data_IF_664655853039
#
_entry.id   IF_664655853039
#
_cell.length_a   1.000
_cell.length_b   1.000
_cell.length_c   1.000
_cell.angle_alpha   90.00
_cell.angle_beta   90.00
_cell.angle_gamma   90.00
#
_symmetry.space_group_name_H-M   'P 1'
#
loop_
_entity.id
_entity.type
_entity.pdbx_description
1 polymer ?
#
# COMPACT_ATOMS: atom_id res chain seq x y z
N UNK A 1 -21.42 -11.72 -14.49
CA UNK A 1 -20.83 -11.27 -13.51
C UNK A 1 -19.36 -10.38 -13.52
N UNK A 2 -18.23 -11.18 -12.84
CA UNK A 2 -17.01 -10.71 -13.10
C UNK A 2 -16.26 -10.55 -13.70
N UNK A 3 -15.92 -11.66 -14.71
CA UNK A 3 -15.47 -11.90 -15.76
C UNK A 3 -15.97 -10.51 -16.82
N UNK A 4 -18.01 -10.58 -17.17
CA UNK A 4 -18.16 -9.27 -17.62
C UNK A 4 -17.95 -7.41 -17.72
N UNK A 5 -17.60 -7.58 -16.03
CA UNK A 5 -16.81 -6.60 -15.51
C UNK A 5 -15.56 -6.38 -16.05
N UNK A 6 -14.68 -7.75 -15.83
CA UNK A 6 -13.55 -7.27 -16.34
C UNK A 6 -12.75 -6.85 -17.97
N UNK A 7 -13.82 -7.46 -19.13
CA UNK A 7 -14.08 -7.14 -20.06
C UNK A 7 -14.97 -6.13 -20.77
N UNK A 8 -15.58 -5.21 -19.83
CA UNK A 8 -16.37 -4.23 -19.94
C UNK A 8 -15.51 -3.19 -20.62
N UNK A 9 -16.36 -2.36 -21.82
CA UNK A 9 -15.73 -1.54 -22.81
C UNK A 9 -15.50 -0.18 -21.99
N UNK A 10 -16.05 0.08 -20.67
CA UNK A 10 -15.76 0.96 -20.05
C UNK A 10 -14.25 1.76 -19.75
N UNK A 11 -13.45 -0.16 -19.65
CA UNK A 11 -11.68 0.18 -19.80
C UNK A 11 -11.19 0.68 -20.68
N UNK A 12 -12.08 0.63 -21.94
CA UNK A 12 -11.22 1.03 -22.57
C UNK A 12 -11.84 2.48 -23.04
N UNK A 13 -12.58 3.11 -22.73
CA UNK A 13 -12.95 3.87 -22.64
C UNK A 13 -12.09 5.04 -22.01
N UNK A 14 -11.95 4.82 -20.26
CA UNK A 14 -10.82 5.11 -20.03
C UNK A 14 -9.52 5.10 -20.00
N UNK A 15 -9.05 4.34 -21.05
CA UNK A 15 -7.37 4.15 -21.83
C UNK A 15 -7.52 5.57 -23.15
N UNK A 16 -9.15 5.69 -23.67
CA UNK A 16 -9.17 6.97 -24.19
C UNK A 16 -9.10 8.24 -24.26
N UNK A 17 -9.46 8.81 -22.62
CA UNK A 17 -9.27 10.20 -21.71
C UNK A 17 -7.88 10.72 -22.89
N UNK A 18 -8.43 11.69 -22.86
CA UNK A 18 -6.94 12.73 -23.56
C UNK A 18 -5.87 13.18 -22.28
N UNK A 19 -5.82 12.38 -20.70
CA UNK A 19 -5.41 12.32 -20.11
C UNK A 19 -4.31 11.26 -20.04
N UNK A 20 -5.00 9.64 -20.26
CA UNK A 20 -4.54 8.57 -20.71
C UNK A 20 -3.03 8.96 -22.05
N UNK A 21 -3.79 9.40 -22.50
CA UNK A 21 -2.65 9.49 -24.15
C UNK A 21 -1.73 10.77 -23.64
N UNK A 22 -1.89 11.55 -22.83
CA UNK A 22 -1.02 12.50 -22.31
C UNK A 22 0.13 11.75 -21.68
N UNK A 23 -0.35 11.08 -20.30
CA UNK A 23 0.63 10.17 -19.84
C UNK A 23 1.15 9.32 -20.50
N UNK A 24 0.56 8.65 -20.94
CA UNK A 24 1.42 7.08 -21.45
C UNK A 24 2.10 7.09 -23.02
N UNK A 25 1.67 8.51 -23.40
CA UNK A 25 2.30 8.62 -24.74
C UNK A 25 3.72 9.92 -24.36
N UNK A 26 4.06 10.37 -23.13
CA UNK A 26 4.92 11.65 -22.92
C UNK A 26 6.17 10.51 -21.58
N UNK A 27 7.02 11.57 -21.31
CA UNK A 27 7.79 11.12 -20.16
C UNK A 27 7.10 11.24 -18.35
N UNK A 28 5.97 11.83 -18.64
CA UNK A 28 5.40 11.52 -17.76
C UNK A 28 4.90 10.29 -17.03
N UNK A 29 5.01 9.17 -18.02
CA UNK A 29 4.71 7.45 -17.39
C UNK A 29 6.21 7.12 -16.95
N UNK A 30 6.89 7.45 -16.78
CA UNK A 30 8.27 7.22 -16.43
C UNK A 30 8.65 8.02 -14.99
N UNK A 31 8.33 9.17 -15.07
CA UNK A 31 7.91 10.14 -14.36
C UNK A 31 6.99 9.76 -13.05
N UNK A 32 5.93 9.16 -13.41
CA UNK A 32 4.84 8.79 -12.22
C UNK A 32 5.03 7.64 -11.61
N UNK A 33 5.80 6.77 -12.64
CA UNK A 33 6.45 5.57 -12.23
C UNK A 33 7.66 5.59 -10.93
N UNK A 34 8.60 7.11 -11.05
CA UNK A 34 9.78 6.84 -10.40
C UNK A 34 8.99 7.47 -9.24
N UNK A 35 8.05 8.34 -8.82
CA UNK A 35 7.54 9.01 -7.93
C UNK A 35 6.68 7.74 -6.74
N UNK A 36 5.72 7.45 -7.71
CA UNK A 36 5.54 5.66 -7.12
C UNK A 36 6.31 5.24 -6.23
N UNK A 37 7.11 4.39 -6.84
CA UNK A 37 7.98 4.00 -6.09
C UNK A 37 8.92 4.84 -4.74
N UNK A 38 8.84 5.70 -4.71
CA UNK A 38 10.11 6.44 -4.22
C UNK A 38 8.06 6.67 -2.87
N UNK A 39 7.19 6.44 -3.12
CA UNK A 39 5.94 6.97 -2.29
C UNK A 39 5.84 6.04 -1.66
N UNK A 40 6.14 4.60 -2.41
CA UNK A 40 5.65 3.18 -1.65
C UNK A 40 6.38 3.07 -1.04
N UNK A 41 7.96 2.95 -1.31
CA UNK A 41 9.20 2.77 -0.53
C UNK A 41 8.97 3.38 1.06
N UNK A 42 8.77 4.88 0.86
CA UNK A 42 8.37 5.84 2.06
C UNK A 42 7.45 4.93 2.97
N UNK A 43 5.98 4.42 2.31
CA UNK A 43 5.07 4.21 2.54
C UNK A 43 5.24 2.94 3.45
N UNK A 44 5.80 1.96 2.77
CA UNK A 44 6.25 0.69 3.77
C UNK A 44 7.42 0.51 4.30
N UNK A 45 8.73 1.17 4.25
CA UNK A 45 9.74 2.03 5.29
C UNK A 45 9.01 1.93 6.89
N UNK A 46 7.50 3.66 6.10
CA UNK A 46 6.98 3.68 7.26
C UNK A 46 6.40 2.77 8.63
N UNK A 47 5.69 2.37 7.58
CA UNK A 47 5.38 0.95 7.96
C UNK A 47 5.95 -0.25 8.91
N UNK A 48 7.21 -0.27 8.57
CA UNK A 48 7.94 -1.33 8.70
C UNK A 48 8.30 -1.01 9.72
N UNK A 49 8.40 0.27 10.56
CA UNK A 49 9.38 0.87 11.25
C UNK A 49 8.28 0.56 12.62
N UNK A 50 6.96 0.94 12.55
CA UNK A 50 6.07 0.27 13.57
C UNK A 50 6.17 -1.17 13.93
N UNK A 51 5.82 -1.71 12.67
CA UNK A 51 5.87 -3.49 12.71
C UNK A 51 7.27 -3.99 13.58
N UNK A 52 8.34 -3.81 13.03
CA UNK A 52 9.63 -4.17 13.88
C UNK A 52 9.24 -3.77 15.09
N UNK A 53 8.64 -2.48 15.48
CA UNK A 53 8.99 -2.18 17.12
C UNK A 53 8.01 -3.26 18.01
N UNK A 54 6.90 -3.56 16.81
CA UNK A 54 5.63 -4.44 18.06
C UNK A 54 6.37 -5.65 17.69
N UNK A 55 7.34 -5.93 16.91
CA UNK A 55 7.87 -7.76 17.00
C UNK A 55 9.08 -7.57 17.88
N UNK A 56 9.60 -6.57 18.10
CA UNK A 56 10.80 -5.91 19.62
C UNK A 56 11.96 -6.63 18.83
N UNK A 57 11.96 -5.79 17.77
CA UNK A 57 13.25 -6.06 17.25
C UNK A 57 14.02 -4.57 16.25
N UNK A 58 13.21 -4.20 16.33
CA UNK A 58 13.57 -2.25 15.49
C UNK A 58 12.98 -1.50 16.33
N UNK A 59 13.51 0.18 16.56
CA UNK A 59 13.00 1.29 17.55
C UNK A 59 12.27 1.08 18.94
N UNK A 60 12.79 -0.35 19.35
CA UNK A 60 12.73 -0.61 20.88
C UNK A 60 12.59 0.37 21.79
N UNK A 61 13.65 1.43 21.57
CA UNK A 61 13.67 2.43 22.24
C UNK A 61 12.44 3.70 22.46
N UNK A 62 12.20 3.50 21.40
CA UNK A 62 11.03 4.53 21.12
C UNK A 62 9.36 4.20 21.64
N UNK A 63 8.64 5.19 22.64
CA UNK A 63 7.54 4.76 22.96
C UNK A 63 6.51 4.48 21.42
N UNK A 64 6.00 3.36 21.57
CA UNK A 64 4.72 3.22 20.63
C UNK A 64 3.91 4.27 20.39
N UNK A 65 3.61 5.20 21.29
CA UNK A 65 2.68 6.71 21.15
C UNK A 65 3.18 7.46 20.48
N UNK A 66 4.97 7.63 20.70
CA UNK A 66 4.99 8.45 19.71
C UNK A 66 5.68 8.35 18.37
N UNK A 67 6.46 7.30 17.99
CA UNK A 67 6.05 6.46 16.84
C UNK A 67 4.82 6.29 16.10
N UNK A 68 3.48 6.04 16.49
CA UNK A 68 2.58 6.39 16.08
C UNK A 68 1.88 7.75 15.27
N UNK A 69 2.08 8.87 16.73
CA UNK A 69 1.53 10.25 16.19
C UNK A 69 2.94 10.69 14.95
N UNK A 70 4.34 10.08 14.93
CA UNK A 70 4.62 11.33 13.91
C UNK A 70 4.83 10.23 12.54
N UNK A 71 4.64 8.69 12.61
CA UNK A 71 5.07 8.02 11.66
C UNK A 71 3.60 8.19 11.02
N UNK A 72 2.37 8.38 11.36
CA UNK A 72 1.12 8.28 10.97
C UNK A 72 1.07 9.23 9.58
N UNK A 73 1.17 10.43 10.05
CA UNK A 73 0.83 11.61 8.95
C UNK A 73 1.54 11.44 7.35
N UNK A 74 2.98 10.91 8.16
CA UNK A 74 3.81 10.20 6.78
C UNK A 74 2.95 9.14 5.86
N UNK A 75 2.58 8.23 6.61
CA UNK A 75 2.50 7.09 5.72
C UNK A 75 0.69 7.46 4.82
N UNK A 76 -0.47 8.23 5.46
CA UNK A 76 -0.94 9.00 5.10
C UNK A 76 -0.94 9.39 3.71
N UNK A 77 0.22 10.35 4.06
CA UNK A 77 0.71 11.88 2.98
C UNK A 77 1.74 10.16 1.88
N UNK A 78 2.47 9.67 1.85
CA UNK A 78 3.10 8.52 1.15
C UNK A 78 2.09 7.89 0.51
N UNK A 79 0.99 7.54 1.42
CA UNK A 79 -0.09 6.52 0.63
C UNK A 79 -0.81 7.66 -0.20
N UNK A 80 -1.54 8.63 -0.01
CA UNK A 80 -1.97 9.52 -1.14
C UNK A 80 -1.11 9.54 -1.98
N UNK A 81 0.04 10.01 -2.17
CA UNK A 81 0.94 10.27 -3.76
C UNK A 81 1.06 8.82 -4.20
N UNK A 82 0.85 7.47 -3.67
CA UNK A 82 1.08 6.43 -3.95
C UNK A 82 -0.07 6.15 -4.86
N UNK A 83 -1.15 6.59 -4.24
CA UNK A 83 -2.58 6.17 -4.79
C UNK A 83 -3.13 6.64 -6.14
N UNK A 84 -2.81 8.63 -6.06
CA UNK A 84 -2.41 9.41 -7.02
C UNK A 84 -2.21 8.64 -8.51
N UNK A 85 -0.31 8.19 -8.30
CA UNK A 85 0.24 8.14 -8.89
C UNK A 85 0.36 6.98 -9.64
N UNK A 86 -0.54 5.95 -8.84
CA UNK A 86 -1.10 4.32 -9.56
C UNK A 86 -1.80 4.48 -10.16
N UNK A 87 -2.75 5.13 -9.56
CA UNK A 87 -4.50 5.41 -10.59
C UNK A 87 -4.19 6.34 -11.89
N UNK A 88 -2.80 7.42 -11.78
CA UNK A 88 -2.21 7.87 -12.97
C UNK A 88 -1.48 7.03 -14.45
N UNK A 89 -0.72 5.83 -13.66
CA UNK A 89 -0.36 4.83 -14.43
C UNK A 89 -1.09 3.88 -14.66
N UNK A 90 -2.33 3.61 -13.94
CA UNK A 90 -3.12 2.28 -14.31
C UNK A 90 -4.60 2.70 -15.35
N UNK A 91 -4.69 4.18 -15.51
CA UNK A 91 -5.77 4.92 -16.47
C UNK A 91 -5.02 4.72 -17.91
N UNK A 92 -3.49 4.48 -18.34
CA UNK A 92 -2.66 4.48 -19.24
C UNK A 92 -3.18 3.14 -19.64
N UNK A 93 -3.72 2.13 -19.18
CA UNK A 93 -3.47 0.82 -19.22
C UNK A 93 -4.42 -0.17 -18.73
N UNK A 94 -5.75 0.41 -18.75
CA UNK A 94 -6.64 -0.04 -17.33
C UNK A 94 -6.97 -1.44 -17.99
N UNK A 95 -7.30 -1.51 -19.21
CA UNK A 95 -8.41 -3.06 -19.91
C UNK A 95 -7.28 -4.14 -20.00
N UNK A 96 -5.99 -3.72 -20.13
CA UNK A 96 -4.51 -4.44 -20.07
C UNK A 96 -4.72 -4.79 -18.61
N UNK A 97 -5.18 -3.87 -17.38
CA UNK A 97 -4.07 -4.44 -15.73
C UNK A 97 -5.58 -4.82 -15.28
N UNK A 98 -6.54 -4.76 -15.61
CA UNK A 98 -7.83 -5.20 -15.19
C UNK A 98 -7.62 -6.76 -15.10
N UNK A 99 -7.12 -7.71 -16.26
CA UNK A 99 -7.17 -8.38 -16.66
C UNK A 99 -6.17 -9.43 -16.51
N UNK A 100 -4.99 -8.71 -15.63
CA UNK A 100 -3.45 -8.96 -15.82
C UNK A 100 -3.61 -9.90 -14.06
N UNK A 101 -3.81 -11.28 -13.79
CA UNK A 101 -3.76 -11.71 -12.73
C UNK A 101 -2.41 -11.42 -11.53
N UNK A 102 -1.64 -10.81 -11.91
CA UNK A 102 -0.86 -10.00 -10.75
C UNK A 102 -1.27 -8.51 -10.15
N UNK A 103 -2.25 -8.13 -10.99
CA UNK A 103 -2.89 -6.82 -10.59
C UNK A 103 -3.69 -7.17 -9.62
N UNK A 104 -4.80 -8.37 -9.97
CA UNK A 104 -5.63 -9.03 -9.04
C UNK A 104 -5.27 -9.25 -8.04
N UNK A 105 -4.44 -9.88 -7.77
CA UNK A 105 -3.32 -9.95 -6.64
C UNK A 105 -2.81 -9.00 -5.84
N UNK A 106 -2.46 -7.91 -6.59
CA UNK A 106 -1.69 -7.06 -5.94
C UNK A 106 -3.08 -5.88 -5.09
N UNK A 107 -4.09 -5.96 -5.84
CA UNK A 107 -5.29 -5.46 -5.42
C UNK A 107 -6.14 -6.20 -4.22
N UNK A 108 -6.31 -8.04 -4.07
CA UNK A 108 -6.36 -8.45 -2.35
C UNK A 108 -5.43 -8.53 -1.76
N UNK A 109 -3.86 -8.55 -2.03
CA UNK A 109 -2.91 -8.03 -1.12
C UNK A 109 -3.59 -6.42 -0.12
N UNK A 110 -3.42 -5.77 -1.15
CA UNK A 110 -3.75 -4.60 -0.99
C UNK A 110 -5.08 -3.77 0.28
N UNK A 111 -5.94 -5.03 -0.20
CA UNK A 111 -7.04 -5.14 0.66
C UNK A 111 -7.03 -5.38 2.37
N UNK A 112 -6.21 -6.74 1.99
CA UNK A 112 -5.77 -7.46 3.00
C UNK A 112 -4.66 -6.86 3.85
N UNK A 113 -3.66 -5.88 3.32
CA UNK A 113 -2.60 -4.85 4.13
C UNK A 113 -4.05 -3.78 4.90
N UNK A 114 -4.68 -3.62 4.58
CA UNK A 114 -5.29 -2.05 4.60
C UNK A 114 -6.61 -2.81 5.51
N UNK A 115 -7.02 -3.85 5.50
CA UNK A 115 -7.90 -4.31 6.61
C UNK A 115 -6.58 -4.46 8.17
N UNK A 116 -5.95 -5.30 7.83
CA UNK A 116 -4.63 -5.38 8.73
C UNK A 116 -4.49 -3.94 9.14
N UNK A 117 -3.89 -3.18 8.89
CA UNK A 117 -3.86 -1.68 9.46
C UNK A 117 -4.67 -1.24 10.00
N UNK A 118 -6.04 -1.17 9.82
CA UNK A 118 -6.95 -0.38 10.20
C UNK A 118 -7.00 -0.98 11.82
N UNK A 119 -7.12 -2.47 11.58
CA UNK A 119 -6.83 -3.39 12.74
C UNK A 119 -6.05 -2.93 13.99
N UNK A 120 -4.90 -2.93 13.47
CA UNK A 120 -2.97 -2.39 14.36
C UNK A 120 -3.58 -0.71 14.73
N UNK A 121 -4.19 -0.08 13.95
CA UNK A 121 -4.35 1.18 14.52
C UNK A 121 -5.93 1.31 15.24
N UNK A 122 -6.47 0.58 15.01
CA UNK A 122 -7.73 0.80 16.58
C UNK A 122 -7.40 0.00 17.79
N UNK A 123 -6.54 -0.99 17.83
CA UNK A 123 -5.65 -1.72 18.57
C UNK A 123 -4.63 -1.02 19.33
N UNK A 124 -3.70 0.02 18.11
CA UNK A 124 -3.05 0.98 19.08
C UNK A 124 -3.46 2.25 19.88
N UNK A 125 -4.59 2.34 18.82
CA UNK A 125 -5.18 4.03 19.65
C UNK A 125 -5.90 3.29 21.13
N UNK A 126 -6.74 2.29 21.02
CA UNK A 126 -7.11 1.58 22.95
C UNK A 126 -5.92 1.13 23.22
N UNK A 127 -4.37 1.15 23.32
CA UNK A 127 -3.77 1.07 23.78
C UNK A 127 -2.54 2.65 24.50
N UNK A 128 -2.86 3.33 23.57
CA UNK A 128 -2.17 4.61 23.62
C UNK A 128 -3.44 5.43 24.96
N UNK A 129 -4.86 4.97 24.68
CA UNK A 129 -5.64 5.62 25.67
C UNK A 129 -5.30 4.75 27.40
N UNK A 130 -5.27 3.55 27.58
CA UNK A 130 -4.69 2.79 28.71
C UNK A 130 -3.34 3.05 29.06
N UNK A 131 -2.74 4.08 28.45
CA UNK A 131 -0.89 4.48 29.02
C UNK A 131 -0.32 3.33 29.32
N UNK A 132 -0.28 2.19 28.71
CA UNK A 132 -0.09 0.74 28.78
C UNK A 132 1.52 0.76 27.90
N UNK A 133 2.05 2.16 27.63
CA UNK A 133 2.71 2.25 26.71
C UNK A 133 4.57 1.49 26.57
N UNK A 134 4.71 1.52 27.57
CA UNK A 134 5.97 1.06 28.07
C UNK A 134 6.10 -0.83 28.16
N UNK A 135 4.74 -1.75 28.69
CA UNK A 135 4.74 -3.21 28.63
C UNK A 135 4.90 -3.68 27.40
N UNK A 136 5.34 -5.10 27.33
CA UNK A 136 5.40 -5.64 26.10
C UNK A 136 3.85 -5.55 25.14
N UNK A 137 4.38 -5.81 23.61
CA UNK A 137 3.03 -5.45 23.53
C UNK A 137 2.63 -7.01 23.03
N UNK A 138 0.94 -7.77 23.68
CA UNK A 138 0.86 -8.98 23.20
C UNK A 138 1.32 -9.33 22.03
N UNK A 139 1.17 -10.86 22.37
CA UNK A 139 1.49 -11.86 21.15
C UNK A 139 0.38 -11.33 19.67
N UNK A 140 -0.68 -11.15 20.20
CA UNK A 140 -1.41 -11.21 18.90
C UNK A 140 -1.04 -9.42 18.19
N UNK A 141 -0.28 -8.79 18.77
CA UNK A 141 -0.24 -7.24 18.55
C UNK A 141 1.17 -7.68 17.01
N UNK A 142 1.98 -8.66 17.79
CA UNK A 142 3.23 -9.23 17.52
C UNK A 142 3.20 -10.15 16.07
N UNK A 143 2.14 -10.58 16.31
CA UNK A 143 1.82 -11.27 14.86
C UNK A 143 1.16 -10.56 13.52
N UNK A 144 0.08 -9.83 14.21
CA UNK A 144 -0.12 -8.77 13.38
C UNK A 144 0.72 -8.01 12.55
N UNK A 145 1.88 -7.25 13.35
CA UNK A 145 2.45 -6.95 12.77
C UNK A 145 3.64 -7.72 11.92
N UNK A 146 4.06 -8.73 12.08
CA UNK A 146 4.39 -9.60 10.83
C UNK A 146 3.65 -9.44 9.91
N UNK A 147 2.78 -10.16 10.04
CA UNK A 147 1.38 -10.33 8.91
C UNK A 147 1.48 -9.25 7.70
N UNK A 148 1.49 -7.67 8.77
CA UNK A 148 1.44 -6.33 7.56
C UNK A 148 3.05 -6.50 7.13
N UNK A 149 4.12 -6.61 7.50
CA UNK A 149 5.45 -6.79 7.12
C UNK A 149 4.94 -7.31 5.38
N UNK A 150 4.90 -8.66 5.71
CA UNK A 150 4.53 -9.98 4.86
C UNK A 150 3.79 -9.58 3.61
N UNK A 151 2.49 -8.71 4.10
CA UNK A 151 1.45 -8.31 3.08
C UNK A 151 2.27 -7.39 2.49
N UNK A 152 2.50 -6.61 3.15
CA UNK A 152 3.17 -5.17 1.94
C UNK A 152 4.40 -5.84 1.18
N UNK A 153 5.05 -6.58 1.88
CA UNK A 153 6.12 -7.22 0.73
C UNK A 153 5.16 -7.81 -0.65
N UNK A 154 4.50 -8.61 -0.54
CA UNK A 154 3.66 -8.88 -1.04
C UNK A 154 2.97 -8.14 -1.96
N UNK A 155 2.57 -6.74 -1.46
CA UNK A 155 1.87 -5.85 -2.57
C UNK A 155 2.92 -5.62 -3.64
N UNK A 156 4.05 -5.22 -2.64
CA UNK A 156 5.10 -4.75 -3.64
C UNK A 156 6.00 -5.79 -4.72
N UNK A 157 5.84 -6.66 -4.71
CA UNK A 157 6.21 -8.06 -5.13
C UNK A 157 5.50 -8.21 -6.33
N UNK A 158 4.28 -8.12 -6.32
CA UNK A 158 3.12 -8.28 -7.09
C UNK A 158 3.14 -6.81 -8.03
N UNK A 159 3.32 -5.81 -7.42
CA UNK A 159 3.35 -4.44 -8.01
C UNK A 159 4.79 -4.52 -9.53
N UNK A 160 5.66 -5.35 -8.88
CA UNK A 160 7.15 -5.64 -9.57
C UNK A 160 6.62 -6.24 -10.83
N UNK A 161 5.26 -7.40 -10.64
CA UNK A 161 5.43 -8.60 -11.24
C UNK A 161 4.12 -8.42 -12.45
N UNK A 162 3.57 -7.00 -12.03
CA UNK A 162 2.46 -6.69 -12.97
C UNK A 162 2.94 -6.31 -14.56
N UNK A 163 4.58 -5.81 -14.41
CA UNK A 163 5.37 -5.80 -15.61
C UNK A 163 5.74 -6.82 -16.35
N UNK A 164 5.69 -8.20 -15.77
CA UNK A 164 6.64 -8.81 -16.19
C UNK A 164 5.41 -10.34 -16.82
N UNK A 165 4.24 -10.32 -16.38
CA UNK A 165 3.49 -10.75 -16.58
C UNK A 165 2.28 -10.30 -17.45
N UNK A 166 2.62 -10.36 -19.01
CA UNK A 166 1.73 -9.99 -19.93
C UNK A 166 0.47 -11.12 -20.44
#
# INVERSE_FOLDING_TARGET
>A
MLEELLKAPFWIDIENWPLSWEIGGTSWFPFLESIHVIAAALLVGAIATIDLRLLGVGAVRYPLSTLGREILPWVWGAFMVATITGLGMFITRAASHVVNPAFQWKIFLLALAGINMLHLHRSLSTLLQADDTRSKPHLRLRLAGLASLLLWCGVMLAGRWVGHIV
#
